data_IF_092414666056
#
_entry.id   IF_092414666056
#
_cell.length_a   1.000
_cell.length_b   1.000
_cell.length_c   1.000
_cell.angle_alpha   90.00
_cell.angle_beta   90.00
_cell.angle_gamma   90.00
#
_symmetry.space_group_name_H-M   'P 1'
#
loop_
_entity.id
_entity.type
_entity.pdbx_description
1 polymer ?
#
# COMPACT_ATOMS: atom_id res chain seq x y z
N UNK A 1 -21.16 -16.60 -48.95
CA UNK A 1 -20.04 -16.66 -47.79
C UNK A 1 -20.32 -15.03 -46.81
N UNK A 2 -20.62 -15.48 -45.53
CA UNK A 2 -20.52 -14.80 -44.61
C UNK A 2 -20.92 -15.29 -43.08
N UNK A 3 -20.04 -16.34 -42.81
CA UNK A 3 -20.63 -17.05 -41.14
C UNK A 3 -20.36 -15.20 -40.22
N UNK A 4 -21.35 -15.34 -39.33
CA UNK A 4 -20.92 -14.21 -38.46
C UNK A 4 -20.27 -14.94 -37.30
N UNK A 5 -18.78 -14.90 -37.11
CA UNK A 5 -18.45 -15.82 -35.97
C UNK A 5 -18.32 -14.20 -34.30
N UNK A 6 -19.02 -14.58 -33.61
CA UNK A 6 -19.18 -13.82 -32.37
C UNK A 6 -18.04 -14.14 -31.52
N UNK A 7 -17.08 -13.27 -31.36
CA UNK A 7 -15.67 -13.75 -30.54
C UNK A 7 -16.77 -12.90 -29.26
N UNK A 8 -17.11 -13.89 -28.47
CA UNK A 8 -17.79 -13.69 -26.79
C UNK A 8 -15.73 -13.58 -26.37
N UNK A 9 -15.36 -12.08 -26.03
CA UNK A 9 -14.34 -11.99 -24.76
C UNK A 9 -14.71 -12.41 -23.37
N UNK A 10 -14.74 -13.63 -22.74
CA UNK A 10 -15.37 -13.55 -21.38
C UNK A 10 -13.73 -13.12 -20.49
N UNK A 11 -13.93 -11.57 -20.59
CA UNK A 11 -13.23 -11.25 -19.14
C UNK A 11 -13.15 -11.38 -17.97
N UNK A 12 -12.34 -12.81 -17.64
CA UNK A 12 -12.63 -13.26 -16.20
C UNK A 12 -12.67 -11.82 -14.91
N UNK A 13 -13.15 -11.45 -14.92
CA UNK A 13 -13.30 -10.49 -13.81
C UNK A 13 -12.69 -10.82 -12.42
N UNK A 14 -11.29 -11.43 -12.18
CA UNK A 14 -10.71 -11.91 -10.57
C UNK A 14 -11.35 -11.04 -9.73
N UNK A 15 -12.58 -10.95 -9.37
CA UNK A 15 -12.61 -10.58 -8.25
C UNK A 15 -11.46 -10.80 -7.24
N UNK A 16 -10.14 -10.56 -7.08
CA UNK A 16 -9.16 -10.92 -5.95
C UNK A 16 -9.64 -9.86 -4.30
N UNK A 17 -10.01 -10.54 -3.78
CA UNK A 17 -10.55 -10.22 -2.70
C UNK A 17 -9.63 -9.41 -1.74
N UNK A 18 -9.35 -7.98 -1.97
CA UNK A 18 -8.53 -7.66 -1.29
C UNK A 18 -8.04 -7.18 -0.08
N UNK A 19 -7.79 -7.99 0.82
CA UNK A 19 -7.08 -7.31 2.25
C UNK A 19 -7.05 -6.11 2.26
N UNK A 20 -7.15 -5.55 3.34
CA UNK A 20 -6.74 -4.41 3.61
C UNK A 20 -5.35 -4.07 4.76
N UNK A 21 -4.57 -3.20 4.14
CA UNK A 21 -3.12 -3.18 4.89
C UNK A 21 -3.28 -3.02 6.57
N UNK A 22 -2.39 -3.91 6.94
CA UNK A 22 -2.23 -3.92 8.40
C UNK A 22 -1.25 -3.18 9.05
N UNK A 23 -1.74 -2.07 9.48
CA UNK A 23 -0.29 -1.40 10.20
C UNK A 23 0.28 -2.52 11.35
N UNK A 24 1.45 -3.08 11.58
CA UNK A 24 2.04 -3.13 12.37
C UNK A 24 3.24 -3.12 13.21
N UNK A 25 3.77 -1.83 13.10
CA UNK A 25 4.89 -0.81 13.55
C UNK A 25 5.04 0.63 12.91
N UNK A 26 4.97 1.13 13.84
CA UNK A 26 5.80 2.41 13.79
C UNK A 26 6.98 2.92 14.50
N UNK A 27 7.55 4.01 14.10
CA UNK A 27 9.05 3.97 14.20
C UNK A 27 9.21 6.00 14.25
N UNK A 28 9.41 6.58 14.93
CA UNK A 28 10.30 8.12 14.36
C UNK A 28 11.68 8.82 15.09
N UNK A 29 12.48 7.68 15.54
CA UNK A 29 13.69 7.71 15.41
C UNK A 29 14.93 7.57 14.88
N UNK A 30 15.87 7.86 15.11
CA UNK A 30 17.46 7.83 14.12
C UNK A 30 17.19 8.57 12.98
N UNK A 31 16.28 10.19 13.23
CA UNK A 31 15.71 11.20 12.07
C UNK A 31 15.08 10.66 11.00
N UNK A 32 14.52 9.41 11.30
CA UNK A 32 13.19 8.87 10.11
C UNK A 32 12.14 8.50 10.46
N UNK A 33 10.80 8.75 10.13
CA UNK A 33 9.67 7.56 9.83
C UNK A 33 9.69 6.19 9.32
N UNK A 34 9.76 5.34 9.95
CA UNK A 34 9.44 3.73 9.41
C UNK A 34 8.22 3.41 9.67
N UNK A 35 7.51 2.97 9.05
CA UNK A 35 6.23 2.32 9.12
C UNK A 35 6.15 0.70 8.43
N UNK A 36 5.63 -0.06 9.25
CA UNK A 36 5.55 -1.55 8.86
C UNK A 36 4.14 -2.05 8.74
N UNK A 37 3.62 -2.36 7.75
CA UNK A 37 2.44 -3.19 6.97
C UNK A 37 2.03 -4.25 7.02
N UNK A 38 1.69 -4.91 6.97
CA UNK A 38 1.34 -6.39 6.45
C UNK A 38 -0.08 -6.16 5.70
N UNK A 39 0.19 -7.48 4.21
CA UNK A 39 -1.15 -7.67 3.62
C UNK A 39 -1.45 -9.25 3.53
N UNK A 40 -1.90 -9.89 4.25
CA UNK A 40 -2.41 -11.06 4.12
C UNK A 40 -2.82 -11.81 2.70
N UNK A 41 -3.21 -10.82 1.74
CA UNK A 41 -3.40 -11.53 0.33
C UNK A 41 -2.67 -10.63 -0.52
N UNK A 42 -1.70 -11.05 -0.29
CA UNK A 42 -0.76 -10.63 -1.62
C UNK A 42 -0.43 -11.83 -2.35
N UNK A 43 -1.39 -11.64 -3.37
CA UNK A 43 -1.01 -12.76 -4.56
C UNK A 43 0.27 -12.67 -5.39
N UNK A 44 0.59 -13.15 -6.36
CA UNK A 44 1.56 -13.76 -6.96
C UNK A 44 2.92 -12.73 -7.15
N UNK A 45 1.81 -11.18 -7.15
CA UNK A 45 2.97 -9.93 -7.50
C UNK A 45 2.62 -9.10 -6.31
N UNK A 46 3.16 -8.27 -5.73
CA UNK A 46 2.76 -6.94 -4.73
C UNK A 46 4.02 -5.48 -4.62
N UNK A 47 3.23 -5.16 -5.80
CA UNK A 47 4.05 -3.69 -5.97
C UNK A 47 2.72 -3.00 -5.21
N UNK A 48 4.24 -2.03 -4.51
CA UNK A 48 3.69 -0.73 -3.85
C UNK A 48 4.22 0.54 -4.40
N UNK A 49 3.78 1.66 -4.66
CA UNK A 49 3.95 2.85 -5.52
C UNK A 49 2.83 4.16 -4.79
N UNK A 50 3.02 5.24 -5.29
CA UNK A 50 2.81 6.55 -4.54
C UNK A 50 2.39 6.41 -3.59
N UNK A 51 3.11 6.41 -2.67
CA UNK A 51 3.35 6.08 -0.83
C UNK A 51 3.61 7.48 -0.60
N UNK A 52 2.10 7.94 0.34
CA UNK A 52 2.06 9.56 1.13
C UNK A 52 2.04 9.24 2.38
N UNK A 53 2.81 10.08 3.38
CA UNK A 53 2.31 9.81 4.46
C UNK A 53 1.73 11.19 4.93
N UNK A 54 0.79 11.56 5.61
CA UNK A 54 -0.54 12.45 5.80
C UNK A 54 -0.76 12.64 7.52
N UNK A 55 0.12 13.46 8.15
CA UNK A 55 -0.44 13.99 9.48
C UNK A 55 -1.59 14.91 9.44
N UNK A 56 -2.36 14.26 10.97
CA UNK A 56 -3.81 15.04 10.95
C UNK A 56 -3.57 16.43 11.14
N UNK A 57 -2.46 16.65 11.68
CA UNK A 57 -2.31 18.42 11.89
C UNK A 57 -1.41 19.32 10.69
N UNK A 58 -1.98 20.22 10.11
CA UNK A 58 -1.45 20.96 9.04
C UNK A 58 -1.64 20.51 7.82
N UNK A 59 -1.80 18.79 7.98
CA UNK A 59 -2.12 18.11 6.11
C UNK A 59 -1.15 18.52 5.55
N UNK A 60 0.58 18.40 5.57
CA UNK A 60 1.38 18.18 5.09
C UNK A 60 1.55 16.85 4.33
N UNK A 61 2.11 16.61 3.20
CA UNK A 61 2.09 15.64 2.64
C UNK A 61 3.55 15.19 2.53
N UNK A 62 3.91 14.02 3.00
CA UNK A 62 5.36 13.23 3.27
C UNK A 62 5.28 12.30 1.82
N UNK A 63 6.10 12.36 0.92
CA UNK A 63 6.48 11.23 0.08
C UNK A 63 7.61 10.18 0.78
N UNK A 64 7.43 8.61 0.62
CA UNK A 64 8.25 8.07 0.94
C UNK A 64 9.81 8.08 0.41
N UNK A 65 10.96 8.43 1.03
CA UNK A 65 11.92 8.12 0.22
C UNK A 65 12.56 6.60 0.17
N UNK A 66 12.19 5.35 1.00
CA UNK A 66 12.35 4.30 0.47
C UNK A 66 10.66 3.82 0.52
N UNK A 67 10.38 2.21 -0.51
CA UNK A 67 9.55 1.37 -0.18
C UNK A 67 10.65 -0.01 -0.25
N UNK A 68 10.03 -0.91 0.79
CA UNK A 68 10.51 -2.52 0.40
C UNK A 68 9.56 -3.31 0.96
N UNK A 69 9.77 -4.07 0.16
CA UNK A 69 8.58 -5.17 0.23
C UNK A 69 8.95 -6.73 0.26
N UNK A 70 8.61 -7.40 1.10
CA UNK A 70 9.20 -9.08 1.08
C UNK A 70 7.56 -9.72 1.10
N UNK A 71 7.30 -11.33 0.51
CA UNK A 71 6.35 -11.70 0.27
C UNK A 71 6.84 -13.43 0.45
N UNK A 72 6.07 -13.70 1.40
CA UNK A 72 6.52 -14.92 2.27
C UNK A 72 5.08 -15.35 2.43
N UNK A 73 4.83 -16.63 2.07
CA UNK A 73 3.50 -17.56 2.40
C UNK A 73 2.47 -16.90 1.43
N UNK A 74 1.94 -16.17 0.78
CA UNK A 74 1.11 -15.22 0.65
C UNK A 74 1.07 -14.08 1.40
N UNK A 75 1.66 -13.66 2.62
CA UNK A 75 1.79 -12.33 3.14
C UNK A 75 2.36 -11.39 2.70
N UNK A 76 2.40 -10.47 2.24
CA UNK A 76 3.11 -9.16 2.42
C UNK A 76 3.76 -8.58 3.59
N UNK A 77 4.93 -7.93 3.72
CA UNK A 77 5.25 -7.31 4.67
C UNK A 77 6.06 -6.25 4.20
N UNK A 78 5.91 -5.17 4.35
CA UNK A 78 6.01 -3.98 3.61
C UNK A 78 6.80 -2.71 4.56
N UNK A 79 7.97 -1.95 4.73
CA UNK A 79 8.79 -1.46 5.19
C UNK A 79 8.62 -0.01 4.38
N UNK A 80 7.92 1.17 5.04
CA UNK A 80 8.08 2.66 4.55
C UNK A 80 8.76 2.90 5.49
N UNK A 81 9.55 4.35 4.67
CA UNK A 81 10.90 5.29 5.09
C UNK A 81 10.21 6.41 4.91
N UNK A 82 10.21 7.11 5.62
CA UNK A 82 10.02 9.03 5.45
C UNK A 82 10.55 9.33 5.64
N UNK A 83 11.11 10.81 5.71
CA UNK A 83 11.88 11.58 6.35
C UNK A 83 11.69 12.06 7.87
N UNK A 84 12.26 12.33 8.82
CA UNK A 84 11.60 12.64 10.32
C UNK A 84 10.81 14.04 9.83
N UNK A 85 9.86 13.66 10.71
CA UNK A 85 8.91 14.38 11.08
C UNK A 85 8.58 14.66 12.19
N UNK A 86 7.89 16.15 12.64
CA UNK A 86 7.94 16.47 13.90
C UNK A 86 6.59 16.59 14.37
N UNK A 87 5.35 16.67 13.50
CA UNK A 87 3.80 16.71 13.90
C UNK A 87 3.34 15.42 13.33
N UNK A 88 3.10 14.29 13.81
CA UNK A 88 2.41 13.37 13.72
C UNK A 88 1.19 12.73 14.26
N UNK A 89 0.45 13.14 14.69
CA UNK A 89 -0.96 13.17 15.30
C UNK A 89 -1.95 12.34 14.58
N UNK A 90 -2.33 11.40 14.53
CA UNK A 90 -2.79 10.20 13.92
C UNK A 90 -2.82 10.25 12.59
N UNK A 91 -1.63 9.44 11.96
CA UNK A 91 -1.35 9.82 10.64
C UNK A 91 -2.44 8.59 9.95
N UNK A 92 -1.86 9.15 8.64
CA UNK A 92 -2.21 7.99 7.64
C UNK A 92 -2.02 8.01 6.51
N UNK A 93 -1.32 6.32 6.29
CA UNK A 93 -0.79 6.31 4.97
C UNK A 93 -1.88 6.06 3.77
N UNK A 94 -1.47 6.97 2.39
CA UNK A 94 -2.02 6.97 1.28
C UNK A 94 -1.29 5.79 0.25
N UNK A 95 -1.29 5.06 -0.63
CA UNK A 95 -0.30 4.37 -1.37
C UNK A 95 -1.44 3.67 -2.92
N UNK A 96 -0.60 2.87 -3.21
CA UNK A 96 -1.10 1.92 -4.22
C UNK A 96 -0.91 0.52 -4.05
N UNK A 97 -1.27 -0.35 -4.02
CA UNK A 97 -1.00 -1.49 -4.23
C UNK A 97 -1.51 -2.28 -5.41
N UNK A 98 -0.62 -2.72 -6.41
CA UNK A 98 -1.23 -3.18 -8.03
C UNK A 98 -1.97 -2.19 -8.29
N UNK A 99 -1.49 -0.97 -8.67
CA UNK A 99 -1.92 0.11 -9.42
C UNK A 99 -3.37 0.40 -8.57
N UNK A 100 -4.03 0.01 -7.31
CA UNK A 100 -4.99 0.17 -6.79
C UNK A 100 -4.82 1.00 -5.71
N UNK A 101 -5.53 2.14 -5.50
CA UNK A 101 -5.44 2.89 -4.21
C UNK A 101 -5.90 2.42 -3.27
N UNK A 102 -5.28 2.69 -1.90
CA UNK A 102 -5.36 2.33 -0.61
C UNK A 102 -4.88 3.32 0.46
N UNK A 103 -5.63 3.54 1.52
CA UNK A 103 -5.85 4.43 2.84
C UNK A 103 -5.41 3.40 3.92
N UNK A 104 -4.77 3.74 5.16
CA UNK A 104 -4.65 3.03 6.13
C UNK A 104 -3.80 3.75 7.82
N UNK A 105 -4.65 4.18 8.58
CA UNK A 105 -4.18 4.37 9.41
C UNK A 105 -3.12 3.91 10.29
N UNK A 106 -1.78 4.80 10.40
CA UNK A 106 -0.56 4.54 11.62
C UNK A 106 -1.08 3.69 12.43
N UNK A 107 -0.65 2.98 13.01
CA UNK A 107 -0.83 2.19 14.56
C UNK A 107 0.46 2.75 14.90
N UNK A 108 -0.16 3.81 16.00
CA UNK A 108 0.98 4.38 16.94
C UNK A 108 1.29 3.86 18.38
#
# INVERSE_FOLDING_TARGET
MRNFIIFLILAAINVAAYAKPHCQGFNNYDNKVTIVFTDDKAGNQYTVSDVILIPSWKGREYKAASVRTTVENGVATVTLVFPHITQFSNPKVTLRINGKKRTFKVCQ
#
